data_IF_233572122762
#
_entry.id   IF_233572122762
#
_cell.length_a   1.000
_cell.length_b   1.000
_cell.length_c   1.000
_cell.angle_alpha   90.00
_cell.angle_beta   90.00
_cell.angle_gamma   90.00
#
_symmetry.space_group_name_H-M   'P 1'
#
loop_
_entity.id
_entity.type
_entity.pdbx_description
1 polymer ?
#
# COMPACT_ATOMS: atom_id res chain seq x y z
N UNK A 1 0.27 -9.01 -1.22
CA UNK A 1 -0.33 -7.70 -0.53
C UNK A 1 0.14 -6.23 -1.96
N UNK A 2 1.54 -5.79 -1.14
CA UNK A 2 1.96 -5.22 -1.94
C UNK A 2 1.75 -4.96 -3.77
N UNK A 3 2.24 -5.96 -4.45
CA UNK A 3 2.24 -5.98 -5.73
C UNK A 3 0.64 -6.25 -6.45
N UNK A 4 -0.18 -6.73 -5.57
CA UNK A 4 -1.60 -6.62 -5.79
C UNK A 4 -2.49 -5.24 -5.66
N UNK A 5 -2.12 -4.37 -4.48
CA UNK A 5 -2.06 -3.26 -4.32
C UNK A 5 -1.36 -2.33 -5.50
N UNK A 6 -0.46 -2.78 -5.82
CA UNK A 6 0.53 -1.62 -6.89
C UNK A 6 -0.52 -1.97 -8.20
N UNK A 7 -0.51 -3.54 -8.48
CA UNK A 7 -1.49 -3.56 -9.69
C UNK A 7 -2.91 -2.77 -10.12
N UNK A 8 -3.70 -3.04 -8.96
CA UNK A 8 -4.79 -2.19 -8.50
C UNK A 8 -4.83 -0.88 -9.23
N UNK A 9 -3.96 -0.15 -8.18
CA UNK A 9 -4.06 1.38 -8.51
C UNK A 9 -3.39 1.40 -10.16
N UNK A 10 -2.40 0.66 -10.38
CA UNK A 10 -1.96 0.88 -11.71
C UNK A 10 -2.99 0.74 -12.98
N UNK A 11 -3.90 -0.53 -12.80
CA UNK A 11 -4.88 -1.14 -13.22
C UNK A 11 -6.28 -0.26 -13.51
N UNK A 12 -6.35 0.61 -12.54
CA UNK A 12 -7.54 1.74 -12.31
C UNK A 12 -6.94 3.06 -13.04
N UNK A 13 -5.67 3.18 -13.59
CA UNK A 13 -5.45 4.53 -14.18
C UNK A 13 -5.46 4.77 -15.74
N UNK A 14 -5.53 3.32 -16.91
CA UNK A 14 -5.84 3.00 -18.05
C UNK A 14 -7.44 3.24 -18.01
N UNK A 15 -8.17 2.74 -16.61
CA UNK A 15 -9.82 2.57 -16.97
C UNK A 15 -10.06 3.91 -16.99
N UNK A 16 -9.20 5.07 -16.21
CA UNK A 16 -10.21 6.14 -15.92
C UNK A 16 -10.19 7.21 -17.38
N UNK A 17 -9.31 6.99 -18.22
CA UNK A 17 -9.10 7.35 -19.58
C UNK A 17 -9.62 7.00 -20.41
N UNK A 18 -10.41 5.47 -20.62
CA UNK A 18 -11.41 4.60 -21.10
C UNK A 18 -12.57 5.62 -20.70
N UNK A 19 -12.90 5.45 -19.96
CA UNK A 19 -14.46 5.70 -19.24
C UNK A 19 -14.77 7.14 -18.74
N UNK A 20 -13.88 7.90 -18.43
CA UNK A 20 -13.53 9.22 -18.49
C UNK A 20 -14.09 9.44 -16.57
N UNK A 21 -13.63 8.49 -15.70
CA UNK A 21 -13.89 8.36 -14.25
C UNK A 21 -14.05 9.43 -13.78
N UNK A 22 -12.81 10.19 -13.98
CA UNK A 22 -12.87 11.99 -13.86
C UNK A 22 -13.78 12.69 -13.52
N UNK A 23 -14.66 12.67 -14.86
CA UNK A 23 -15.67 13.76 -14.33
C UNK A 23 -16.70 13.03 -13.48
N UNK A 24 -16.90 11.71 -13.08
CA UNK A 24 -17.84 11.49 -12.00
C UNK A 24 -17.59 11.39 -10.38
N UNK A 25 -15.63 11.46 -10.55
CA UNK A 25 -15.02 11.39 -9.31
C UNK A 25 -13.44 12.02 -9.44
N UNK A 26 -13.25 13.49 -8.92
CA UNK A 26 -12.22 14.07 -9.01
C UNK A 26 -10.60 13.07 -8.91
N UNK A 27 -10.96 11.66 -8.05
CA UNK A 27 -9.60 11.04 -7.83
C UNK A 27 -9.44 10.39 -9.36
N UNK A 28 -10.32 10.39 -9.95
CA UNK A 28 -9.85 9.93 -11.42
C UNK A 28 -9.51 10.74 -12.50
N UNK A 29 -9.11 11.98 -11.96
CA UNK A 29 -8.96 13.48 -12.52
C UNK A 29 -7.46 12.53 -13.30
N UNK A 30 -6.65 13.55 -14.34
CA UNK A 30 -5.15 13.59 -14.47
C UNK A 30 -4.50 13.44 -13.17
N UNK A 31 -4.61 14.32 -12.22
CA UNK A 31 -3.79 14.57 -11.48
C UNK A 31 -3.94 13.29 -10.30
N UNK A 32 -5.03 13.31 -10.45
CA UNK A 32 -5.30 12.27 -8.93
C UNK A 32 -4.87 10.60 -9.64
N UNK A 33 -5.15 10.37 -11.10
CA UNK A 33 -4.49 8.92 -11.73
C UNK A 33 -3.04 9.32 -11.46
N UNK A 34 -2.29 10.27 -11.88
CA UNK A 34 -0.84 10.12 -11.62
C UNK A 34 -0.71 10.01 -9.82
N UNK A 35 -1.37 10.71 -8.96
CA UNK A 35 -1.41 10.40 -7.42
C UNK A 35 -1.43 8.68 -7.32
N UNK A 36 -2.64 8.16 -8.28
CA UNK A 36 -2.86 6.90 -7.98
C UNK A 36 -1.75 5.96 -8.66
N UNK A 37 -0.99 6.25 -9.48
CA UNK A 37 0.33 5.69 -10.14
C UNK A 37 1.52 5.45 -8.92
N UNK A 38 2.02 7.02 -8.69
CA UNK A 38 2.52 6.94 -7.47
C UNK A 38 2.72 6.14 -6.56
N UNK A 39 1.30 5.94 -5.83
CA UNK A 39 1.01 5.54 -4.59
C UNK A 39 1.41 4.13 -5.01
N UNK A 40 0.87 3.44 -5.77
CA UNK A 40 0.70 2.02 -7.10
C UNK A 40 2.31 1.28 -7.15
N UNK A 41 3.79 2.37 -7.16
CA UNK A 41 4.92 2.13 -7.15
C UNK A 41 5.26 2.30 -6.15
N UNK A 42 5.03 3.23 -5.26
CA UNK A 42 5.42 3.08 -3.76
C UNK A 42 4.99 1.74 -3.12
N UNK A 43 3.85 1.04 -3.37
CA UNK A 43 3.56 -0.23 -2.70
C UNK A 43 4.44 -1.27 -3.86
N UNK A 44 5.04 -1.29 -5.00
CA UNK A 44 5.41 -2.43 -5.94
C UNK A 44 7.31 -2.38 -4.84
N UNK A 45 7.47 -1.27 -4.97
CA UNK A 45 8.54 -0.75 -4.64
C UNK A 45 9.25 -1.47 -3.11
N UNK A 46 8.60 -1.78 -2.09
CA UNK A 46 8.54 -2.62 -0.84
C UNK A 46 8.26 -4.10 -0.84
N UNK A 47 7.67 -4.58 -2.12
CA UNK A 47 7.01 -5.85 -2.46
C UNK A 47 8.52 -7.22 -1.49
N UNK A 48 9.35 -6.97 -1.39
CA UNK A 48 10.09 -7.73 -1.60
C UNK A 48 10.83 -7.42 0.36
N UNK A 49 10.76 -6.04 0.73
CA UNK A 49 11.36 -5.52 1.85
C UNK A 49 10.74 -4.96 2.92
N UNK A 50 9.09 -5.29 2.94
CA UNK A 50 8.12 -4.78 3.81
C UNK A 50 8.37 -5.04 5.20
N UNK A 51 9.20 -6.15 5.49
CA UNK A 51 9.29 -6.57 7.09
C UNK A 51 10.54 -5.99 7.31
N UNK A 52 11.25 -4.83 6.61
CA UNK A 52 12.10 -3.91 7.03
C UNK A 52 11.91 -2.59 7.66
N UNK A 53 10.91 -2.57 6.83
CA UNK A 53 10.16 -1.07 6.94
C UNK A 53 8.57 -1.17 7.54
N UNK A 54 7.74 -1.76 8.59
CA UNK A 54 6.86 -2.06 9.06
C UNK A 54 6.06 -1.00 8.94
N UNK A 55 6.70 0.39 9.59
CA UNK A 55 6.10 1.60 9.83
C UNK A 55 5.14 2.05 8.26
N UNK A 56 5.98 1.29 7.18
CA UNK A 56 5.53 2.28 5.66
C UNK A 56 4.35 1.41 5.29
N UNK A 57 4.14 0.04 6.01
CA UNK A 57 2.86 -0.33 6.24
C UNK A 57 1.63 -0.06 6.74
N UNK A 58 1.88 0.93 7.84
CA UNK A 58 0.94 1.27 8.92
C UNK A 58 0.44 2.58 7.80
N UNK A 59 1.54 3.46 6.95
CA UNK A 59 1.17 4.69 6.52
C UNK A 59 0.39 4.55 4.73
N UNK A 60 0.57 2.98 4.33
CA UNK A 60 -0.35 2.58 3.42
C UNK A 60 -1.44 2.12 3.90
N UNK A 61 -2.01 1.23 5.02
CA UNK A 61 -2.60 1.13 5.63
C UNK A 61 -3.82 2.49 5.97
N UNK A 62 -3.12 3.74 6.52
CA UNK A 62 -3.75 4.43 6.51
C UNK A 62 -4.52 5.77 5.39
N UNK A 63 -3.38 5.68 4.07
CA UNK A 63 -3.92 5.97 2.82
C UNK A 63 -5.13 5.24 2.12
N UNK A 64 -5.21 4.03 2.34
CA UNK A 64 -6.34 2.49 2.10
C UNK A 64 -7.63 3.44 2.38
N UNK A 65 -7.49 3.37 4.46
CA UNK A 65 -8.45 4.16 5.03
C UNK A 65 -9.18 5.44 4.60
N UNK A 66 -8.29 6.30 4.40
CA UNK A 66 -8.54 7.72 3.83
C UNK A 66 -9.57 7.48 2.17
N UNK A 67 -9.28 6.92 1.25
CA UNK A 67 -9.68 6.43 -0.01
C UNK A 67 -11.12 5.73 0.41
N UNK A 68 -11.23 4.82 1.36
CA UNK A 68 -12.29 4.38 1.55
C UNK A 68 -13.21 4.99 1.98
N UNK A 69 -13.12 5.97 3.21
CA UNK A 69 -13.99 6.75 3.70
C UNK A 69 -14.39 8.05 2.84
N UNK A 70 -13.78 8.33 2.09
CA UNK A 70 -13.37 9.12 0.43
C UNK A 70 -15.06 8.71 0.16
N UNK A 71 -14.82 7.46 -0.45
CA UNK A 71 -15.79 6.76 -1.23
C UNK A 71 -16.65 6.28 -0.58
N UNK A 72 -16.52 5.92 0.60
CA UNK A 72 -17.91 6.03 1.61
C UNK A 72 -18.49 7.52 1.02
N UNK A 73 -18.22 8.47 1.64
CA UNK A 73 -19.03 10.30 1.10
C UNK A 73 -19.28 10.44 -0.31
N UNK A 74 -18.72 9.73 -1.11
CA UNK A 74 -18.93 10.02 -2.30
C UNK A 74 -20.21 8.68 -3.04
N UNK A 75 -20.11 7.91 -2.39
CA UNK A 75 -21.45 6.92 -2.36
C UNK A 75 -22.81 7.48 -1.99
N UNK A 76 -22.44 8.43 -0.63
CA UNK A 76 -23.58 8.97 0.07
C UNK A 76 -24.23 10.13 -0.90
N UNK A 77 -23.41 10.91 -1.61
CA UNK A 77 -23.55 11.79 -2.42
C UNK A 77 -23.95 11.48 -3.82
N UNK A 78 -23.63 10.19 -4.59
CA UNK A 78 -23.30 10.00 -5.86
C UNK A 78 -24.59 8.46 -5.95
N UNK A 79 -25.31 8.64 -5.24
CA UNK A 79 -26.46 7.66 -5.43
C UNK A 79 -27.37 7.37 -6.67
N UNK A 80 -27.67 9.23 -6.96
CA UNK A 80 -28.91 9.06 -7.93
C UNK A 80 -27.47 8.88 -9.43
N UNK A 81 -26.59 9.08 -9.44
CA UNK A 81 -25.87 9.15 -10.51
C UNK A 81 -25.20 7.45 -11.24
N UNK A 82 -25.04 6.63 -9.71
CA UNK A 82 -24.74 5.24 -10.49
C UNK A 82 -26.02 4.74 -11.12
N UNK A 83 -27.11 4.68 -10.90
CA UNK A 83 -27.78 3.77 -11.85
C UNK A 83 -28.01 4.34 -13.27
N UNK A 84 -27.92 5.45 -13.74
CA UNK A 84 -27.97 6.16 -15.02
C UNK A 84 -26.35 5.64 -15.82
N UNK A 85 -25.53 5.77 -14.76
CA UNK A 85 -24.23 5.00 -15.10
C UNK A 85 -23.64 3.25 -15.84
N UNK A 86 -25.03 2.43 -14.89
CA UNK A 86 -25.15 1.34 -14.85
C UNK A 86 -25.65 0.80 -16.74
N UNK A 87 -26.56 1.93 -16.72
CA UNK A 87 -26.59 1.81 -17.77
C UNK A 87 -26.54 2.41 -19.53
N UNK A 88 -25.33 3.35 -18.91
CA UNK A 88 -24.33 4.50 -20.09
C UNK A 88 -22.88 3.76 -20.20
N UNK A 89 -22.67 3.18 -19.17
CA UNK A 89 -20.96 2.53 -18.87
C UNK A 89 -20.91 1.55 -17.72
N UNK A 90 -20.75 0.41 -18.19
CA UNK A 90 -21.01 -0.52 -16.88
C UNK A 90 -19.41 -0.60 -16.44
N UNK A 91 -18.43 -0.30 -17.07
CA UNK A 91 -16.88 -0.58 -16.84
C UNK A 91 -16.97 0.79 -15.63
N UNK A 92 -17.12 2.18 -15.78
CA UNK A 92 -17.14 3.47 -15.04
C UNK A 92 -18.17 2.68 -13.78
N UNK A 93 -19.48 2.07 -14.11
CA UNK A 93 -20.60 2.52 -12.90
C UNK A 93 -19.93 0.78 -12.25
N UNK A 94 -19.16 0.18 -12.37
CA UNK A 94 -18.74 -1.29 -11.88
C UNK A 94 -17.51 -0.37 -10.83
N UNK A 95 -16.24 0.32 -11.82
CA UNK A 95 -15.11 0.59 -10.61
C UNK A 95 -15.48 1.49 -9.14
N UNK A 96 -16.73 2.44 -9.84
CA UNK A 96 -16.85 3.09 -8.88
C UNK A 96 -17.79 2.75 -7.47
N UNK A 97 -18.89 1.55 -8.13
CA UNK A 97 -19.13 0.52 -7.02
C UNK A 97 -18.32 -0.08 -6.29
N UNK A 98 -17.16 -0.28 -6.28
CA UNK A 98 -16.20 -1.42 -5.69
C UNK A 98 -14.84 -0.85 -5.80
N UNK A 99 -14.26 0.01 -6.27
CA UNK A 99 -12.91 0.34 -5.37
C UNK A 99 -12.53 0.61 -3.83
N UNK A 100 -13.58 1.35 -3.68
CA UNK A 100 -13.42 1.71 -2.25
C UNK A 100 -13.50 0.80 -1.14
N UNK A 101 -14.09 -0.74 -1.57
CA UNK A 101 -14.02 -1.43 -0.76
C UNK A 101 -13.09 -2.58 -1.04
N UNK A 102 -12.36 -2.47 -2.22
CA UNK A 102 -10.94 -3.37 -2.44
C UNK A 102 -10.09 -2.48 -1.70
N UNK A 103 -9.66 -1.05 -1.52
CA UNK A 103 -9.26 -0.24 -0.95
C UNK A 103 -9.22 -0.58 0.60
N UNK A 104 -10.56 -0.52 0.89
CA UNK A 104 -10.51 -1.10 2.61
C UNK A 104 -10.00 -2.53 2.94
N UNK A 105 -9.94 -3.65 1.80
CA UNK A 105 -9.80 -4.52 2.04
C UNK A 105 -7.80 -4.70 2.41
N UNK A 106 -7.62 -3.95 1.63
CA UNK A 106 -6.18 -3.63 1.32
C UNK A 106 -5.53 -2.84 2.89
N UNK A 107 -6.18 -2.23 3.46
CA UNK A 107 -6.40 -1.22 4.81
C UNK A 107 -6.05 -2.29 5.45
N UNK A 108 -6.98 -2.72 5.79
CA UNK A 108 -6.71 -4.31 6.87
C UNK A 108 -5.63 -5.11 6.94
N UNK A 109 -5.21 -5.31 5.25
CA UNK A 109 -3.99 -6.35 4.83
C UNK A 109 -3.07 -5.37 5.26
N UNK A 110 -2.54 -4.20 5.22
CA UNK A 110 -1.54 -3.65 5.47
C UNK A 110 -1.01 -3.31 6.89
N UNK A 111 -2.08 -2.99 7.84
CA UNK A 111 -1.78 -2.93 9.51
C UNK A 111 -1.50 -4.54 9.70
N UNK A 112 -2.34 -5.66 9.14
CA UNK A 112 -2.18 -6.80 9.38
C UNK A 112 -0.31 -6.91 9.24
N UNK A 113 0.14 -6.56 7.87
CA UNK A 113 1.45 -6.89 7.58
C UNK A 113 2.54 -6.08 8.96
N UNK A 114 2.11 -4.84 9.05
CA UNK A 114 2.89 -4.23 10.28
C UNK A 114 2.51 -4.55 11.62
N UNK A 115 1.23 -5.58 11.81
CA UNK A 115 1.21 -6.02 12.78
C UNK A 115 2.27 -7.03 13.32
N UNK A 116 2.33 -8.37 11.73
CA UNK A 116 3.08 -9.17 12.09
C UNK A 116 4.79 -9.13 12.19
N UNK A 117 4.96 -7.56 11.94
CA UNK A 117 6.08 -7.43 11.59
C UNK A 117 7.14 -6.26 12.60
N UNK A 118 5.89 -6.29 13.77
CA UNK A 118 5.73 -5.02 14.41
C UNK A 118 7.20 -4.71 15.36
N UNK A 119 8.30 -5.96 15.93
CA UNK A 119 8.74 -5.80 15.78
C UNK A 119 10.25 -5.07 15.59
N UNK A 120 9.64 -4.73 14.27
CA UNK A 120 10.81 -3.77 13.34
C UNK A 120 10.27 -2.28 13.18
N UNK A 121 9.30 -2.11 13.73
CA UNK A 121 8.54 -0.35 13.92
C UNK A 121 9.54 0.52 13.97
N UNK A 122 10.44 0.32 15.05
CA UNK A 122 11.64 1.45 15.54
C UNK A 122 12.62 1.30 15.01
N UNK A 123 13.16 -0.14 13.95
CA UNK A 123 14.27 -0.25 13.70
C UNK A 123 15.28 -0.88 14.56
N UNK A 124 14.82 -1.18 15.75
CA UNK A 124 15.75 -1.77 16.71
C UNK A 124 16.40 -3.18 16.53
N UNK A 125 15.40 -3.84 16.09
CA UNK A 125 15.70 -5.44 15.85
C UNK A 125 17.41 -5.78 14.36
N UNK A 126 17.08 -5.40 13.78
CA UNK A 126 18.14 -5.21 12.49
C UNK A 126 19.74 -4.53 13.28
N UNK A 127 19.13 -3.38 14.34
CA UNK A 127 20.85 -2.72 14.87
C UNK A 127 21.50 -3.79 15.70
N UNK A 128 20.81 -4.46 16.51
CA UNK A 128 20.84 -5.67 17.66
C UNK A 128 21.44 -7.05 17.01
N UNK A 129 20.83 -7.06 16.06
CA UNK A 129 21.13 -8.04 15.31
C UNK A 129 23.00 -8.46 14.78
N UNK A 130 23.00 -7.05 13.99
CA UNK A 130 24.16 -6.56 13.49
C UNK A 130 25.19 -6.65 14.59
N UNK A 131 24.43 -5.87 15.58
CA UNK A 131 26.00 -5.62 16.53
C UNK A 131 26.02 -6.90 17.10
N UNK A 132 25.43 -7.52 17.71
CA UNK A 132 25.79 -8.85 17.85
C UNK A 132 26.68 -9.89 17.23
N UNK A 133 26.13 -9.82 15.51
CA UNK A 133 27.24 -10.65 14.52
C UNK A 133 28.89 -9.87 15.03
N UNK A 134 28.76 -8.79 14.94
CA UNK A 134 29.74 -7.72 15.01
C UNK A 134 30.36 -8.11 16.59
N UNK A 135 30.24 -8.25 17.40
CA UNK A 135 30.79 -8.44 18.57
C UNK A 135 31.05 -9.94 19.13
N UNK A 136 30.11 -10.81 18.27
CA UNK A 136 30.45 -12.55 18.40
C UNK A 136 31.67 -12.66 17.57
N UNK A 137 32.09 -11.85 16.05
CA UNK A 137 33.23 -12.10 14.89
C UNK A 137 34.30 -11.64 15.63
N UNK A 138 34.18 -10.30 17.00
CA UNK A 138 35.41 -9.58 17.18
C UNK A 138 35.88 -10.67 18.14
N UNK A 139 35.09 -11.23 19.21
CA UNK A 139 35.22 -12.17 20.50
C UNK A 139 35.93 -13.29 19.76
N UNK A 140 35.23 -13.81 18.55
CA UNK A 140 35.89 -15.01 18.33
C UNK A 140 37.61 -14.60 17.66
N UNK A 141 37.82 -13.99 17.24
CA UNK A 141 39.01 -12.86 16.44
C UNK A 141 40.03 -12.90 17.95
N UNK A 142 39.54 -12.72 18.97
CA UNK A 142 40.66 -11.71 19.82
C UNK A 142 40.94 -13.40 20.86
N UNK A 143 39.92 -14.01 20.88
CA UNK A 143 40.47 -15.83 21.88
C UNK A 143 41.05 -16.71 20.39
N UNK A 144 40.97 -16.42 19.05
CA UNK A 144 41.81 -17.27 18.80
C UNK A 144 43.43 -16.96 18.65
N UNK A 145 43.82 -15.42 18.58
CA UNK A 145 44.60 -14.87 18.99
C UNK A 145 45.34 -15.06 20.37
N UNK A 146 44.19 -15.21 21.35
CA UNK A 146 44.98 -15.17 22.24
C UNK A 146 45.24 -16.89 22.43
N UNK A 147 45.21 -18.02 22.02
CA UNK A 147 45.09 -19.48 21.81
C UNK A 147 46.51 -19.76 20.75
N UNK A 148 47.04 -18.65 19.98
CA UNK A 148 47.70 -18.60 18.51
C UNK A 148 47.77 -19.55 17.52
N UNK A 149 46.15 -19.13 17.67
CA UNK A 149 45.47 -19.77 16.03
C UNK A 149 45.32 -18.81 15.41
#
# INVERSE_FOLDING_TARGET
IFLGAGLFNAGLVPVSFLTHLGKFDPMFTRAGCGNLGLWGLAYASLYNRYHLAPATSVVFGLEKLFYTVRWLGWMQTSRRTLPGLWKSDKLAASVLSFYGIVDGLFCVLFFRTAYLHRNNLLGSTGAEETLQAVVKSSMKKSVAKRLGM
#
